data_IF_407317250252
#
_entry.id   IF_407317250252
#
_cell.length_a   1.000
_cell.length_b   1.000
_cell.length_c   1.000
_cell.angle_alpha   90.00
_cell.angle_beta   90.00
_cell.angle_gamma   90.00
#
_symmetry.space_group_name_H-M   'P 1'
#
loop_
_entity.id
_entity.type
_entity.pdbx_description
1 polymer ?
#
# COMPACT_ATOMS: atom_id res chain seq x y z
N UNK A 1 0.83 4.38 19.77
CA UNK A 1 2.09 4.75 18.86
C UNK A 1 2.05 3.68 18.55
N UNK A 2 1.87 3.47 16.72
CA UNK A 2 2.25 2.88 15.96
C UNK A 2 3.40 2.91 15.78
N UNK A 3 4.16 1.79 15.45
CA UNK A 3 5.00 1.66 14.70
C UNK A 3 5.75 1.73 13.37
N UNK A 4 5.78 2.77 13.15
CA UNK A 4 6.14 2.65 11.94
C UNK A 4 7.68 2.36 11.16
N UNK A 5 8.12 1.44 12.18
CA UNK A 5 9.69 0.60 12.22
C UNK A 5 8.39 -1.46 11.23
N UNK A 6 7.33 -1.19 11.44
CA UNK A 6 6.68 -2.22 10.87
C UNK A 6 6.64 -2.23 9.44
N UNK A 7 6.50 -1.26 8.58
CA UNK A 7 6.62 -1.13 6.93
C UNK A 7 7.69 -0.82 6.34
N UNK A 8 8.92 -0.43 7.23
CA UNK A 8 10.20 -0.43 6.88
C UNK A 8 10.60 -1.68 6.26
N UNK A 9 11.05 -1.20 4.81
CA UNK A 9 11.15 -2.63 3.57
C UNK A 9 12.08 -4.04 4.76
N UNK A 10 11.13 -4.97 4.91
CA UNK A 10 12.34 -6.44 4.78
C UNK A 10 12.24 -6.54 3.50
N UNK A 11 13.53 -5.98 2.84
CA UNK A 11 14.21 -6.74 1.66
C UNK A 11 14.55 -8.01 1.79
N UNK A 12 13.49 -8.96 0.93
CA UNK A 12 12.89 -10.40 1.05
C UNK A 12 13.65 -10.60 -0.04
N UNK A 13 14.71 -11.37 -0.58
CA UNK A 13 15.21 -12.08 -1.66
C UNK A 13 14.25 -13.01 -1.66
N UNK A 14 13.54 -13.26 -3.16
CA UNK A 14 12.51 -14.32 -3.45
C UNK A 14 13.35 -15.47 -3.46
N UNK A 15 14.36 -16.31 -2.58
CA UNK A 15 14.45 -17.63 -2.96
C UNK A 15 13.38 -18.72 -3.00
N UNK A 16 12.31 -19.24 -4.40
CA UNK A 16 11.86 -20.06 -4.66
C UNK A 16 12.47 -21.18 -4.16
N UNK A 17 11.87 -22.18 -3.23
CA UNK A 17 12.47 -23.58 -2.84
C UNK A 17 11.18 -24.47 -3.26
N UNK A 18 11.42 -25.00 -4.89
CA UNK A 18 10.38 -26.09 -5.10
C UNK A 18 9.91 -27.11 -4.31
N UNK A 19 8.73 -26.69 -4.04
CA UNK A 19 7.48 -27.76 -4.18
C UNK A 19 6.48 -28.00 -4.23
N UNK A 20 5.49 -28.00 -5.13
CA UNK A 20 4.32 -28.72 -5.15
C UNK A 20 3.18 -27.74 -4.66
N UNK A 21 2.61 -26.99 -5.84
CA UNK A 21 0.81 -26.52 -5.82
C UNK A 21 1.02 -25.05 -5.97
N UNK A 22 0.60 -25.07 -7.61
CA UNK A 22 0.42 -23.77 -8.23
C UNK A 22 -1.00 -23.09 -7.11
N UNK A 23 -0.45 -22.31 -6.34
CA UNK A 23 -1.59 -21.34 -6.07
C UNK A 23 -0.78 -19.82 -6.01
N UNK A 24 -1.07 -19.20 -7.42
CA UNK A 24 -0.49 -17.45 -7.50
C UNK A 24 0.86 -18.37 -7.33
N UNK A 25 1.54 -17.62 -8.43
CA UNK A 25 3.47 -16.96 -8.49
C UNK A 25 3.52 -16.02 -7.36
N UNK A 26 4.25 -16.27 -6.96
CA UNK A 26 5.25 -15.69 -5.90
C UNK A 26 4.99 -13.83 -5.99
N UNK A 27 5.02 -13.46 -7.58
CA UNK A 27 5.21 -12.11 -7.59
C UNK A 27 3.55 -11.69 -7.79
N UNK A 28 2.65 -12.46 -7.99
CA UNK A 28 1.18 -12.42 -8.27
C UNK A 28 0.60 -12.05 -6.99
N UNK A 29 0.72 -12.96 -5.80
CA UNK A 29 0.69 -12.84 -4.17
C UNK A 29 1.57 -11.61 -3.75
N UNK A 30 2.44 -11.48 -3.83
CA UNK A 30 3.25 -9.98 -3.56
C UNK A 30 2.39 -8.83 -4.31
N UNK A 31 2.02 -8.83 -5.28
CA UNK A 31 1.15 -7.61 -5.76
C UNK A 31 0.00 -7.89 -5.26
N UNK A 32 -1.01 -9.07 -5.00
CA UNK A 32 -1.64 -8.65 -4.07
C UNK A 32 -1.49 -8.29 -2.42
N UNK A 33 -1.08 -8.44 -1.62
CA UNK A 33 -0.50 -8.42 -0.26
C UNK A 33 -0.23 -6.92 -0.59
N UNK A 34 0.61 -5.87 -1.64
CA UNK A 34 0.90 -4.80 -1.93
C UNK A 34 -0.38 -3.71 -1.61
N UNK A 35 -1.50 -4.43 -2.66
CA UNK A 35 -2.36 -4.02 -2.76
C UNK A 35 -3.65 -4.20 -1.53
N UNK A 36 -3.31 -5.20 -0.46
CA UNK A 36 -4.12 -5.15 0.39
C UNK A 36 -3.28 -4.51 1.52
N UNK A 37 -1.90 -4.17 1.87
CA UNK A 37 -1.37 -3.16 2.74
C UNK A 37 -1.87 -1.64 2.81
N UNK A 38 -1.55 -1.23 1.66
CA UNK A 38 -2.40 0.37 1.12
C UNK A 38 -3.97 0.49 1.13
N UNK A 39 -4.67 -0.64 1.12
CA UNK A 39 -6.21 -0.26 1.17
C UNK A 39 -6.66 -0.61 2.68
N UNK A 40 -6.15 -1.12 3.47
CA UNK A 40 -5.75 -1.27 4.65
C UNK A 40 -5.34 0.06 5.57
N UNK A 41 -4.44 0.18 4.66
CA UNK A 41 -4.27 1.84 5.34
C UNK A 41 -5.16 2.87 5.31
N UNK A 42 -5.58 3.22 3.52
CA UNK A 42 -6.40 4.08 3.55
C UNK A 42 -8.05 4.01 4.01
N UNK A 43 -8.29 2.39 4.77
CA UNK A 43 -9.23 2.34 5.12
C UNK A 43 -9.19 2.48 6.49
N UNK A 44 -8.44 2.64 7.24
CA UNK A 44 -7.95 3.45 8.81
C UNK A 44 -7.98 4.76 8.48
N UNK A 45 -7.37 5.25 7.48
CA UNK A 45 -7.24 7.23 7.22
C UNK A 45 -9.01 7.52 7.11
N UNK A 46 -10.14 6.65 6.61
CA UNK A 46 -11.48 6.87 6.81
C UNK A 46 -12.57 6.37 7.64
N UNK A 47 -11.50 6.50 8.79
CA UNK A 47 -12.21 5.64 10.05
C UNK A 47 -12.77 4.73 9.80
N UNK A 48 -12.30 3.60 9.09
CA UNK A 48 -13.23 2.04 8.92
C UNK A 48 -14.07 2.52 7.50
N UNK A 49 -13.92 3.33 6.75
CA UNK A 49 -14.56 3.14 5.78
C UNK A 49 -13.95 2.96 4.63
N UNK A 50 -14.85 1.39 4.40
CA UNK A 50 -14.66 0.70 2.83
C UNK A 50 -14.70 1.82 1.48
N UNK A 51 -16.09 2.55 1.42
CA UNK A 51 -16.73 2.77 0.08
C UNK A 51 -15.37 4.18 0.11
N UNK A 52 -15.19 5.00 1.25
CA UNK A 52 -14.91 6.06 1.02
C UNK A 52 -13.64 5.67 0.57
N UNK A 53 -12.51 4.89 0.86
CA UNK A 53 -10.92 4.71 0.87
C UNK A 53 -11.21 3.61 -0.34
N UNK A 54 -12.26 3.18 -1.36
CA UNK A 54 -11.85 2.64 -2.08
C UNK A 54 -12.47 4.14 -3.29
N UNK A 55 -13.17 4.86 -3.38
CA UNK A 55 -13.24 5.93 -4.11
C UNK A 55 -11.98 7.03 -3.75
N UNK A 56 -11.27 7.08 -3.07
CA UNK A 56 -10.35 7.68 -2.22
C UNK A 56 -8.76 7.20 -3.53
N UNK A 57 -8.77 5.74 -3.32
CA UNK A 57 -7.57 5.20 -4.03
C UNK A 57 -8.07 5.48 -5.48
N UNK A 58 -9.34 5.47 -5.93
CA UNK A 58 -9.65 6.04 -7.25
C UNK A 58 -9.17 7.31 -8.09
N UNK A 59 -9.08 7.99 -6.87
CA UNK A 59 -9.40 9.32 -7.03
C UNK A 59 -7.83 10.34 -7.50
N UNK A 60 -8.00 11.59 -8.40
CA UNK A 60 -6.63 11.89 -8.12
C UNK A 60 -5.95 12.73 -6.87
N UNK A 61 -5.08 12.22 -6.22
CA UNK A 61 -4.70 12.68 -4.95
C UNK A 61 -3.64 14.08 -5.17
N UNK A 62 -3.52 15.05 -4.87
CA UNK A 62 -2.68 15.95 -4.84
C UNK A 62 -1.58 15.88 -4.25
N UNK A 63 -1.54 15.25 -3.00
CA UNK A 63 -0.06 14.83 -1.85
C UNK A 63 0.90 13.95 -3.28
N UNK A 64 0.52 12.98 -4.15
CA UNK A 64 1.14 12.67 -5.03
C UNK A 64 1.18 12.99 -6.64
N UNK A 65 1.32 14.95 -6.37
CA UNK A 65 1.10 14.95 -7.84
C UNK A 65 0.46 14.69 -9.15
N UNK A 66 -1.01 14.16 -8.16
CA UNK A 66 -1.92 14.51 -8.90
C UNK A 66 -2.24 13.03 -9.83
N UNK A 67 -1.58 12.13 -9.69
CA UNK A 67 -1.95 10.84 -9.69
C UNK A 67 -2.98 10.01 -9.23
N UNK A 68 -3.35 9.02 -9.75
CA UNK A 68 -4.51 8.20 -8.29
C UNK A 68 -3.39 7.22 -7.79
N UNK A 69 -3.94 6.59 -6.31
CA UNK A 69 -3.05 5.89 -5.62
C UNK A 69 -3.11 4.75 -6.43
N UNK A 70 -3.77 4.27 -6.79
CA UNK A 70 -4.60 2.44 -7.80
C UNK A 70 -3.13 2.81 -9.07
N UNK A 71 -2.79 3.73 -9.51
CA UNK A 71 -1.53 3.69 -10.19
C UNK A 71 -0.79 3.49 -9.93
N UNK A 72 -0.35 4.19 -8.62
CA UNK A 72 1.08 3.75 -7.86
C UNK A 72 1.10 2.68 -7.13
N UNK A 73 0.21 2.01 -7.05
CA UNK A 73 0.53 0.41 -6.43
C UNK A 73 0.90 -0.05 -6.99
N UNK A 74 0.52 -0.37 -8.41
CA UNK A 74 1.37 -1.10 -9.46
C UNK A 74 3.14 -1.21 -9.36
N UNK A 75 3.97 -0.12 -8.43
CA UNK A 75 4.88 -0.14 -8.24
C UNK A 75 5.21 -0.60 -6.73
N UNK A 76 6.31 -1.08 -6.72
CA UNK A 76 6.35 -1.10 -5.13
C UNK A 76 6.94 0.53 -4.72
N UNK A 77 7.89 1.11 -4.92
CA UNK A 77 8.05 2.54 -4.62
C UNK A 77 6.49 2.96 -4.94
N UNK A 78 5.75 3.21 -5.42
CA UNK A 78 5.13 3.97 -5.77
C UNK A 78 3.51 3.37 -4.70
N UNK A 79 3.78 2.24 -4.00
CA UNK A 79 3.02 1.65 -3.17
C UNK A 79 3.49 2.59 -1.32
N UNK A 80 4.81 2.57 -1.34
CA UNK A 80 5.10 3.45 -0.03
C UNK A 80 5.08 4.45 -0.38
N UNK A 81 5.17 5.49 -1.41
CA UNK A 81 4.56 6.69 -1.53
C UNK A 81 3.45 7.31 -1.30
N UNK A 82 2.36 6.23 -1.47
CA UNK A 82 0.94 5.98 -0.82
C UNK A 82 0.79 5.91 0.41
N UNK A 83 1.55 5.04 1.51
CA UNK A 83 1.16 5.17 2.77
C UNK A 83 1.91 5.98 3.22
N UNK A 84 3.24 6.73 3.00
CA UNK A 84 3.80 7.84 3.34
C UNK A 84 2.56 9.13 3.30
N UNK A 85 2.07 9.14 2.49
CA UNK A 85 1.24 10.48 2.33
C UNK A 85 -0.03 9.65 3.62
N UNK A 86 -0.41 8.43 3.71
CA UNK A 86 -1.70 8.65 4.15
C UNK A 86 -1.62 9.00 5.70
N UNK A 87 0.13 7.99 5.90
CA UNK A 87 0.63 8.57 7.52
C UNK A 87 0.58 9.79 7.48
N UNK A 88 1.18 10.46 6.73
CA UNK A 88 1.40 11.90 6.70
C UNK A 88 -0.12 12.85 7.28
N UNK A 89 -1.35 12.18 6.92
CA UNK A 89 -2.24 12.59 6.70
C UNK A 89 -3.44 11.91 7.93
N UNK A 90 -2.94 11.67 8.66
CA UNK A 90 -3.38 10.63 9.51
C UNK A 90 -3.00 11.14 10.43
N UNK A 91 -1.30 11.40 11.11
CA UNK A 91 -0.57 11.98 12.04
C UNK A 91 -1.13 14.02 11.68
N UNK A 92 -1.26 14.47 10.89
CA UNK A 92 -1.20 16.08 10.81
C UNK A 92 0.29 16.79 10.18
N UNK A 93 1.20 15.78 9.79
CA UNK A 93 2.83 16.20 9.41
C UNK A 93 2.49 16.69 8.17
N UNK A 94 2.57 17.98 7.99
CA UNK A 94 2.93 19.13 7.03
C UNK A 94 4.20 19.25 7.48
N UNK A 95 5.31 18.84 6.67
CA UNK A 95 6.22 19.59 6.27
C UNK A 95 6.73 20.48 4.91
#
# INVERSE_FOLDING_TARGET
MYNFDKYKYKERNVACRKNAGCVLSAEESERVARLIRVFDAAVQLFSGNKNEAWIWLKSPVKGLGGVTPMSLIATESGALEVLDLIWRLEHGVFS
#
